data_IF_781333871284
#
_entry.id   IF_781333871284
#
_cell.length_a   1.000
_cell.length_b   1.000
_cell.length_c   1.000
_cell.angle_alpha   90.00
_cell.angle_beta   90.00
_cell.angle_gamma   90.00
#
_symmetry.space_group_name_H-M   'P 1'
#
loop_
_entity.id
_entity.type
_entity.pdbx_description
1 polymer ?
#
# COMPACT_ATOMS: atom_id res chain seq x y z
N UNK A 1 2.49 11.74 7.07
CA UNK A 1 2.77 11.91 5.99
C UNK A 1 1.67 10.49 5.36
N UNK A 2 0.99 10.93 4.55
CA UNK A 2 -0.30 9.61 3.67
C UNK A 2 0.56 8.95 2.68
N UNK A 3 0.60 7.89 2.78
CA UNK A 3 1.52 6.73 1.73
C UNK A 3 0.18 5.75 0.94
N UNK A 4 0.34 5.71 -0.02
CA UNK A 4 -1.00 4.29 -1.13
C UNK A 4 0.07 2.95 -0.17
N UNK A 5 -0.17 2.14 -0.03
CA UNK A 5 0.15 0.78 0.31
C UNK A 5 -0.55 -0.28 -0.38
N UNK A 6 0.26 -1.39 -0.99
CA UNK A 6 -0.87 -2.68 -2.05
C UNK A 6 -0.40 -3.69 -1.80
N UNK A 7 0.96 -3.80 -0.97
CA UNK A 7 1.33 -5.19 -0.89
C UNK A 7 1.40 -5.66 1.11
N UNK A 8 2.92 -5.99 1.13
CA UNK A 8 3.35 -6.31 3.08
C UNK A 8 2.64 -5.60 3.61
N UNK A 9 3.06 -4.05 3.57
CA UNK A 9 2.38 -2.75 4.60
C UNK A 9 1.00 -2.72 4.38
N UNK A 10 0.51 -3.32 4.13
CA UNK A 10 -1.43 -3.17 4.43
C UNK A 10 -1.51 -4.05 5.57
N UNK A 11 -0.36 -5.03 6.15
CA UNK A 11 -0.99 -5.34 7.54
C UNK A 11 -0.22 -5.07 8.68
N UNK A 12 -1.18 -4.50 9.69
CA UNK A 12 -0.34 -3.36 10.93
C UNK A 12 1.08 -4.54 11.27
N UNK A 13 0.59 -5.09 11.05
CA UNK A 13 1.53 -6.07 12.26
C UNK A 13 3.07 -5.79 11.30
N UNK A 14 3.65 -5.74 9.73
CA UNK A 14 4.90 -5.21 9.34
C UNK A 14 4.84 -3.78 8.98
N UNK A 15 3.34 -2.84 9.30
CA UNK A 15 4.06 -1.68 9.48
C UNK A 15 4.78 -1.57 10.69
N UNK A 16 3.88 -2.24 12.00
CA UNK A 16 4.95 -1.96 13.20
C UNK A 16 6.00 -2.08 13.47
N UNK A 17 6.77 -3.11 12.34
CA UNK A 17 7.89 -3.43 12.77
C UNK A 17 9.64 -2.22 11.88
N UNK A 18 8.32 -1.33 11.14
CA UNK A 18 9.27 -0.14 10.30
C UNK A 18 9.22 1.29 10.77
N UNK A 19 7.71 1.55 11.37
CA UNK A 19 7.22 2.78 11.84
C UNK A 19 6.19 2.74 13.14
N UNK A 20 6.67 3.29 14.45
CA UNK A 20 6.00 3.50 15.88
C UNK A 20 4.81 3.83 15.74
N UNK A 21 4.67 4.89 14.93
CA UNK A 21 3.41 5.28 15.38
C UNK A 21 2.64 5.71 13.93
N UNK A 22 1.33 4.55 13.90
CA UNK A 22 0.45 5.28 12.25
C UNK A 22 -0.26 4.72 12.10
N UNK A 23 -1.33 4.96 11.12
CA UNK A 23 -3.30 4.83 11.11
C UNK A 23 -3.60 4.07 10.00
N UNK A 24 -4.02 3.30 9.71
CA UNK A 24 -4.50 3.23 8.11
C UNK A 24 -6.15 4.35 8.20
N UNK A 25 -6.24 5.14 7.05
CA UNK A 25 -7.36 5.29 7.37
C UNK A 25 -8.51 4.94 5.92
N UNK A 26 -8.33 3.78 5.53
CA UNK A 26 -9.19 2.78 5.04
C UNK A 26 -8.66 2.25 4.13
N UNK A 27 -9.57 1.43 3.23
CA UNK A 27 -9.22 1.24 1.94
C UNK A 27 -9.09 2.16 1.03
N UNK A 28 -8.53 2.23 -0.47
CA UNK A 28 -8.16 2.80 -1.67
C UNK A 28 -8.10 2.66 -3.12
N UNK A 29 -8.19 2.92 -3.62
CA UNK A 29 -8.05 2.60 -5.42
C UNK A 29 -7.43 3.46 -5.94
N UNK A 30 -5.99 3.27 -6.61
CA UNK A 30 -4.83 4.12 -7.72
C UNK A 30 -5.21 3.92 -8.74
N UNK A 31 -5.73 5.01 -9.16
CA UNK A 31 -6.18 4.84 -10.93
C UNK A 31 -5.03 5.36 -11.70
N UNK A 32 -4.64 4.88 -12.55
CA UNK A 32 -3.53 4.63 -13.42
C UNK A 32 -2.52 4.06 -13.25
N UNK A 33 -2.19 2.71 -12.19
CA UNK A 33 -1.09 2.12 -11.94
C UNK A 33 -2.09 0.48 -11.77
N UNK A 34 -1.80 -0.40 -12.00
CA UNK A 34 -2.22 -1.44 -11.81
C UNK A 34 -0.89 -2.09 -11.36
N UNK A 35 -1.14 -3.45 -9.99
CA UNK A 35 -0.21 -4.58 -9.95
C UNK A 35 0.80 -5.39 -10.78
N UNK A 36 1.85 -5.54 -10.86
CA UNK A 36 2.41 -6.99 -11.31
C UNK A 36 3.11 -7.77 -10.58
N UNK A 37 2.59 -9.41 -11.09
CA UNK A 37 2.96 -9.88 -9.76
C UNK A 37 4.85 -10.49 -9.79
N UNK A 38 5.49 -10.84 -9.25
CA UNK A 38 6.74 -11.27 -8.85
C UNK A 38 6.82 -11.69 -7.26
N UNK A 39 8.53 -12.28 -7.46
CA UNK A 39 9.07 -11.69 -5.80
C UNK A 39 8.49 -10.95 -5.09
N UNK A 40 8.47 -10.05 -5.31
CA UNK A 40 8.17 -8.63 -4.67
C UNK A 40 6.95 -8.17 -5.68
N UNK A 41 5.54 -8.06 -5.62
CA UNK A 41 5.04 -7.12 -6.11
C UNK A 41 5.20 -5.93 -6.56
N UNK A 42 5.07 -5.30 -7.39
CA UNK A 42 5.27 -3.85 -7.42
C UNK A 42 3.88 -2.96 -8.56
N UNK A 43 3.28 -1.73 -8.66
CA UNK A 43 3.12 -1.28 -9.86
C UNK A 43 3.75 -0.70 -10.48
N UNK A 44 3.12 -0.85 -11.69
CA UNK A 44 3.53 -0.55 -13.33
C UNK A 44 2.47 0.71 -14.13
N UNK A 45 2.34 1.03 -14.85
CA UNK A 45 1.69 2.23 -15.13
C UNK A 45 0.52 1.33 -16.31
N UNK A 46 -0.70 2.23 -16.01
CA UNK A 46 -1.90 1.96 -16.76
C UNK A 46 -2.62 1.36 -16.06
N UNK A 47 -3.82 0.83 -15.71
CA UNK A 47 -4.47 0.26 -15.47
C UNK A 47 -4.99 0.83 -13.76
N UNK A 48 -6.23 -0.17 -12.72
CA UNK A 48 -5.87 0.09 -11.43
C UNK A 48 -5.65 -0.70 -10.03
N UNK A 49 -5.19 -0.36 -8.82
CA UNK A 49 -4.81 -1.26 -7.82
C UNK A 49 -5.65 -0.87 -6.58
N UNK A 50 -6.40 -1.73 -5.86
CA UNK A 50 -6.65 -1.44 -4.58
C UNK A 50 -5.83 -1.58 -3.35
N UNK A 51 -5.54 -1.18 -2.56
CA UNK A 51 -5.14 -0.80 -1.66
C UNK A 51 -4.91 -0.25 -0.06
N UNK A 52 -4.82 0.27 0.34
CA UNK A 52 -4.96 0.96 1.97
C UNK A 52 -3.98 2.57 2.04
N UNK A 53 -4.37 3.05 2.57
CA UNK A 53 -3.92 4.82 2.74
C UNK A 53 -3.04 4.59 4.25
N UNK A 54 -2.05 4.61 4.80
CA UNK A 54 -0.83 4.43 5.70
C UNK A 54 -0.58 6.06 6.16
N UNK A 55 -1.12 6.54 7.36
CA UNK A 55 -1.01 7.86 7.63
C UNK A 55 0.19 7.49 8.82
N UNK A 56 1.45 8.35 8.98
CA UNK A 56 2.90 7.91 9.76
C UNK A 56 2.85 9.11 10.15
#
# INVERSE_FOLDING_TARGET
MDVFVYGTLTDPAQVARVVSEFEFRGSATLDGLHRVEGEYPTLAPCGEVSGRVLRT
#
